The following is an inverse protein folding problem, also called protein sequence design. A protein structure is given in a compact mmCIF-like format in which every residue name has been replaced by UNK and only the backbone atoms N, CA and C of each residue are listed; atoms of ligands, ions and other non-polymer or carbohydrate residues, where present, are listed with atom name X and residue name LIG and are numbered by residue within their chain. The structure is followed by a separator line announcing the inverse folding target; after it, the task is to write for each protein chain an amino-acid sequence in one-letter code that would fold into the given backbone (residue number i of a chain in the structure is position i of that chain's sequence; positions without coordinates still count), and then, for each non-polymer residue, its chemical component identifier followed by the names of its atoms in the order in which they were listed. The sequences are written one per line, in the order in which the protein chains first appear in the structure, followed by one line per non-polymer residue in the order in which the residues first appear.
data_IF_276650362424
#
_entry.id   IF_276650362424
#
_cell.length_a   1.000
_cell.length_b   1.000
_cell.length_c   1.000
_cell.angle_alpha   90.00
_cell.angle_beta   90.00
_cell.angle_gamma   90.00
#
_symmetry.space_group_name_H-M   'P 1'
#
loop_
_entity.id
_entity.type
_entity.pdbx_description
1 polymer ?
#
# COMPACT_ATOMS: atom_id res chain seq x y z
N UNK A 1 26.60 6.83 -12.66
CA UNK A 1 25.07 7.25 -11.92
C UNK A 1 25.61 8.42 -11.30
N UNK A 2 25.80 9.77 -12.09
CA UNK A 2 25.28 11.05 -11.76
C UNK A 2 24.80 11.97 -12.62
N UNK A 3 23.70 11.84 -13.05
CA UNK A 3 22.74 12.96 -13.69
C UNK A 3 21.85 13.21 -12.94
N UNK A 4 21.16 12.73 -11.75
CA UNK A 4 19.91 13.53 -10.76
C UNK A 4 20.43 14.74 -10.23
N UNK A 5 21.47 14.66 -10.13
CA UNK A 5 21.93 16.04 -8.99
C UNK A 5 21.95 17.42 -9.69
N UNK A 6 22.03 17.61 -10.64
CA UNK A 6 22.03 19.06 -11.54
C UNK A 6 20.90 19.53 -11.66
N UNK A 7 19.76 18.89 -11.77
CA UNK A 7 18.19 19.52 -12.01
C UNK A 7 17.76 19.96 -10.70
N UNK A 8 17.90 19.30 -9.66
CA UNK A 8 17.51 19.93 -8.07
C UNK A 8 18.12 20.98 -8.06
N UNK A 9 19.28 21.20 -8.06
CA UNK A 9 20.24 21.84 -7.98
C UNK A 9 19.43 23.77 -8.93
N UNK A 10 19.56 23.32 -9.83
CA UNK A 10 18.76 24.22 -11.20
C UNK A 10 17.61 24.53 -10.72
N UNK A 11 16.70 23.95 -9.90
CA UNK A 11 15.09 24.50 -9.34
C UNK A 11 15.39 24.98 -8.15
N UNK A 12 15.93 24.35 -7.52
CA UNK A 12 16.65 25.53 -6.14
C UNK A 12 17.23 27.06 -6.57
N UNK A 13 17.78 26.81 -7.16
CA UNK A 13 18.45 28.35 -7.89
C UNK A 13 17.42 29.01 -8.10
N UNK A 14 16.35 28.85 -8.97
CA UNK A 14 15.69 29.19 -9.88
C UNK A 14 14.27 29.35 -8.84
N UNK A 15 14.13 28.71 -7.50
CA UNK A 15 13.47 29.54 -6.18
C UNK A 15 13.71 30.19 -5.57
N UNK A 16 15.46 30.31 -5.54
CA UNK A 16 15.95 31.32 -4.53
C UNK A 16 15.54 32.79 -5.44
N UNK A 17 15.97 32.57 -6.43
CA UNK A 17 16.32 34.01 -7.62
C UNK A 17 14.71 34.75 -7.45
N UNK A 18 13.60 33.66 -7.41
CA UNK A 18 12.36 34.58 -7.15
C UNK A 18 11.63 34.49 -6.32
N UNK A 19 12.19 34.31 -4.64
CA UNK A 19 11.89 34.50 -3.25
C UNK A 19 12.79 35.92 -3.38
N UNK A 20 14.25 35.80 -3.63
CA UNK A 20 14.84 37.24 -3.54
C UNK A 20 13.94 38.56 -3.95
N UNK A 21 13.94 38.13 -5.08
CA UNK A 21 13.25 39.13 -6.14
C UNK A 21 11.60 39.53 -4.97
N UNK A 22 11.16 38.88 -4.82
CA UNK A 22 10.00 39.55 -4.18
C UNK A 22 10.03 40.24 -1.90
N UNK A 23 11.47 39.96 -2.15
CA UNK A 23 11.79 40.56 -1.22
C UNK A 23 11.29 42.11 -0.73
N UNK A 24 10.50 42.02 0.11
CA UNK A 24 10.81 43.47 0.40
C UNK A 24 11.79 44.62 0.72
N UNK A 25 12.20 45.69 0.64
CA UNK A 25 13.05 46.27 1.12
C UNK A 25 13.32 46.49 2.31
N UNK A 26 14.38 46.93 2.76
CA UNK A 26 14.73 47.30 4.23
C UNK A 26 14.10 48.54 4.99
N UNK A 27 12.76 48.27 6.20
CA UNK A 27 12.21 49.31 6.21
C UNK A 27 12.67 49.38 7.92
N UNK A 28 13.25 50.99 8.07
CA UNK A 28 13.93 51.19 8.98
C UNK A 28 12.77 51.40 10.32
N UNK A 29 11.45 51.57 10.20
CA UNK A 29 10.60 51.28 11.27
C UNK A 29 10.33 49.66 12.33
N UNK A 30 10.53 49.07 11.36
CA UNK A 30 10.53 47.36 11.75
C UNK A 30 11.24 46.78 12.35
N UNK A 31 10.93 46.37 13.55
CA UNK A 31 12.26 45.22 14.30
C UNK A 31 11.67 44.28 14.13
N UNK A 32 13.00 43.77 13.11
CA UNK A 32 13.17 42.56 12.27
C UNK A 32 13.79 41.48 13.56
N UNK A 33 14.46 41.61 14.34
CA UNK A 33 14.50 40.94 15.76
C UNK A 33 13.47 40.12 16.28
N UNK A 34 12.72 41.18 16.72
CA UNK A 34 11.10 40.86 17.03
C UNK A 34 10.42 39.63 15.94
N UNK A 35 10.19 40.30 15.05
CA UNK A 35 9.59 39.64 14.03
C UNK A 35 10.01 38.16 13.42
N UNK A 36 11.28 38.05 13.28
CA UNK A 36 11.90 37.16 12.98
C UNK A 36 11.72 36.20 14.60
N UNK A 37 11.82 36.63 15.52
CA UNK A 37 11.55 36.09 16.89
C UNK A 37 10.09 35.16 17.08
N UNK A 38 8.82 35.82 16.38
CA UNK A 38 7.34 35.17 16.26
C UNK A 38 7.31 34.42 15.43
N UNK A 39 8.11 34.65 14.09
CA UNK A 39 8.10 33.48 12.85
C UNK A 39 8.40 32.51 13.74
N UNK A 40 9.48 32.29 14.32
CA UNK A 40 10.25 31.34 15.26
C UNK A 40 9.30 30.28 15.81
N UNK A 41 9.00 31.43 17.13
CA UNK A 41 8.34 30.73 17.64
C UNK A 41 6.99 29.98 16.94
N UNK A 42 6.32 30.65 15.92
CA UNK A 42 5.30 30.17 15.26
C UNK A 42 5.80 28.67 14.65
N UNK A 43 6.77 28.45 13.72
CA UNK A 43 7.18 27.82 13.19
C UNK A 43 7.32 26.20 14.14
N UNK A 44 7.59 26.68 15.71
CA UNK A 44 8.21 25.57 16.45
C UNK A 44 6.45 24.80 17.11
N UNK A 45 5.85 26.05 17.19
CA UNK A 45 4.13 25.06 17.57
C UNK A 45 3.62 24.34 16.04
N UNK A 46 3.92 24.90 15.02
CA UNK A 46 3.18 24.14 13.47
C UNK A 46 4.09 22.47 13.54
N UNK A 47 5.46 22.92 13.93
CA UNK A 47 6.04 21.60 13.78
C UNK A 47 5.53 20.79 14.85
N UNK A 48 5.49 21.10 16.53
CA UNK A 48 4.75 20.37 17.25
C UNK A 48 3.63 19.88 17.01
N UNK A 49 2.79 20.62 16.49
CA UNK A 49 1.49 20.45 15.72
C UNK A 49 1.13 19.03 14.76
N UNK A 50 2.00 19.35 13.49
CA UNK A 50 2.53 19.05 12.90
C UNK A 50 2.73 16.76 13.34
N UNK A 51 3.79 17.11 14.13
CA UNK A 51 4.57 15.94 14.68
C UNK A 51 3.25 15.21 15.99
N UNK A 52 2.16 15.91 16.21
CA UNK A 52 1.25 15.33 17.13
C UNK A 52 0.12 14.55 16.21
N UNK A 53 0.23 15.20 15.22
CA UNK A 53 -1.14 14.92 14.10
C UNK A 53 -0.58 13.40 13.09
N UNK A 54 0.68 13.34 13.08
CA UNK A 54 2.25 12.35 12.60
C UNK A 54 1.61 11.13 13.59
N UNK A 55 1.60 11.41 14.71
CA UNK A 55 1.70 10.43 16.11
C UNK A 55 0.13 9.54 15.94
N UNK A 56 -0.49 10.47 16.01
CA UNK A 56 -2.24 9.95 15.83
C UNK A 56 -2.18 9.11 14.66
N UNK A 57 -1.85 9.70 13.52
CA UNK A 57 -1.84 8.55 12.04
C UNK A 57 -1.94 7.37 11.96
N UNK A 58 -0.26 7.42 12.73
CA UNK A 58 0.37 5.96 13.09
C UNK A 58 0.30 5.37 14.09
N UNK A 59 -1.24 5.90 15.16
CA UNK A 59 -1.69 4.38 16.27
C UNK A 59 -3.09 4.43 15.40
N UNK A 60 -3.09 5.34 14.03
CA UNK A 60 -5.05 4.59 13.46
C UNK A 60 -4.06 3.46 12.29
N UNK A 61 -2.75 3.57 11.95
CA UNK A 61 -2.71 2.48 10.84
C UNK A 61 -1.86 1.74 12.04
N UNK A 62 -1.86 1.41 13.27
CA UNK A 62 -1.80 0.46 14.09
C UNK A 62 -3.02 -0.50 14.13
N UNK A 63 -3.73 0.36 14.40
CA UNK A 63 -5.28 -0.19 14.14
C UNK A 63 -6.22 -0.76 13.64
N UNK A 64 -6.03 -0.06 12.33
CA UNK A 64 -6.47 -0.50 11.28
C UNK A 64 -5.74 -1.48 10.03
N UNK A 65 -4.60 -1.39 10.43
CA UNK A 65 -3.68 -1.68 9.02
C UNK A 65 -3.05 -3.37 9.75
N UNK A 66 -3.56 -3.78 10.98
CA UNK A 66 -3.52 -5.31 11.30
C UNK A 66 -4.47 -5.89 10.17
N UNK A 67 -3.80 -6.76 9.46
CA UNK A 67 -4.45 -8.11 8.99
C UNK A 67 -5.46 -9.03 9.46
N UNK A 68 -6.66 -8.34 9.46
CA UNK A 68 -7.75 -9.55 10.05
C UNK A 68 -7.23 -10.69 10.02
N UNK A 69 -7.31 -11.34 11.06
CA UNK A 69 -6.52 -12.81 10.18
C UNK A 69 -7.86 -13.36 9.71
N UNK A 70 -8.12 -13.48 8.75
CA UNK A 70 -9.05 -14.22 7.47
C UNK A 70 -9.06 -15.37 8.31
N UNK A 71 -10.01 -16.15 8.60
CA UNK A 71 -11.16 -16.80 9.38
C UNK A 71 -10.55 -17.79 8.05
N UNK A 72 -9.98 -19.06 7.99
CA UNK A 72 -9.85 -20.20 7.36
C UNK A 72 -10.67 -21.29 7.45
N UNK A 73 -11.37 -20.97 6.57
CA UNK A 73 -12.95 -22.19 6.68
C UNK A 73 -12.80 -23.75 6.76
N UNK A 74 -12.97 -24.35 7.98
CA UNK A 74 -12.90 -25.89 8.00
C UNK A 74 -13.02 -26.31 6.66
N UNK A 75 -12.45 -27.74 7.24
CA UNK A 75 -12.66 -28.62 5.89
C UNK A 75 -13.54 -29.47 5.40
N UNK A 76 -14.85 -29.08 6.83
CA UNK A 76 -15.84 -29.63 6.57
C UNK A 76 -16.93 -28.80 5.57
N UNK A 77 -16.67 -27.00 5.65
CA UNK A 77 -17.20 -26.22 4.91
C UNK A 77 -16.90 -25.74 3.58
N UNK A 78 -15.39 -26.46 3.00
CA UNK A 78 -15.44 -26.63 2.02
C UNK A 78 -16.21 -27.45 1.04
N UNK A 79 -16.79 -27.24 -0.18
CA UNK A 79 -17.79 -27.21 -0.71
C UNK A 79 -16.91 -28.46 -2.26
N UNK A 80 -17.07 -29.72 -1.47
CA UNK A 80 -16.02 -30.29 -2.66
C UNK A 80 -16.45 -31.12 -4.15
N UNK A 81 -16.65 -29.67 -4.69
CA UNK A 81 -16.89 -30.04 -6.05
C UNK A 81 -16.49 -30.16 -7.32
N UNK A 82 -15.08 -30.45 -7.16
CA UNK A 82 -13.86 -31.01 -8.19
C UNK A 82 -13.55 -32.49 -7.95
N UNK A 83 -13.92 -32.85 -9.16
CA UNK A 83 -14.08 -34.82 -8.78
C UNK A 83 -12.97 -34.45 -9.56
N UNK A 84 -11.75 -35.77 -9.34
CA UNK A 84 -11.10 -36.74 -10.13
C UNK A 84 -11.42 -37.72 -11.16
N UNK A 85 -10.77 -37.63 -12.61
CA UNK A 85 -11.40 -38.07 -13.67
C UNK A 85 -11.17 -40.03 -13.33
N UNK A 86 -9.78 -40.23 -12.23
CA UNK A 86 -9.15 -41.37 -12.40
C UNK A 86 -8.89 -41.73 -10.96
N UNK A 87 -9.74 -41.10 -10.41
CA UNK A 87 -9.96 -41.79 -8.61
C UNK A 87 -11.39 -40.68 -7.68
N UNK A 88 -11.70 -41.77 -7.19
CA UNK A 88 -12.82 -41.46 -6.28
C UNK A 88 -12.70 -39.93 -5.44
N UNK A 89 -11.95 -39.35 -5.56
CA UNK A 89 -11.54 -38.15 -4.80
C UNK A 89 -12.01 -37.15 -5.05
N UNK A 90 -12.59 -36.02 -4.42
CA UNK A 90 -13.10 -34.60 -4.34
C UNK A 90 -12.33 -33.79 -3.72
N UNK A 91 -11.99 -32.36 -4.04
CA UNK A 91 -11.26 -31.58 -3.88
C UNK A 91 -12.18 -30.07 -3.98
N UNK A 92 -12.03 -29.28 -3.36
CA UNK A 92 -12.71 -27.68 -2.74
C UNK A 92 -12.48 -27.01 -4.24
N UNK A 93 -11.19 -26.98 -5.07
CA UNK A 93 -10.79 -26.14 -5.78
C UNK A 93 -10.10 -26.63 -7.20
N UNK A 94 -10.19 -25.99 -7.90
CA UNK A 94 -9.58 -26.67 -9.38
C UNK A 94 -7.75 -26.86 -9.01
N UNK A 95 -7.64 -25.49 -8.82
CA UNK A 95 -5.88 -25.94 -8.19
C UNK A 95 -5.45 -26.79 -7.40
N UNK A 96 -6.43 -27.33 -6.11
CA UNK A 96 -5.94 -28.78 -5.43
C UNK A 96 -6.31 -29.66 -6.12
N UNK A 97 -7.33 -30.06 -7.58
CA UNK A 97 -7.32 -31.15 -8.35
C UNK A 97 -6.09 -31.61 -9.08
N UNK A 98 -5.87 -30.04 -10.37
CA UNK A 98 -4.89 -30.02 -10.66
C UNK A 98 -3.34 -30.65 -9.99
N UNK A 99 -2.98 -30.16 -8.75
CA UNK A 99 -1.86 -30.79 -8.11
C UNK A 99 -1.98 -31.94 -7.90
N UNK A 100 -3.29 -32.70 -7.36
CA UNK A 100 -3.46 -33.76 -7.42
C UNK A 100 -3.04 -34.75 -8.78
N UNK A 101 -3.79 -34.16 -9.73
CA UNK A 101 -3.71 -35.35 -11.02
C UNK A 101 -1.88 -34.65 -11.43
N UNK A 102 -1.29 -34.00 -11.48
CA UNK A 102 -0.32 -34.03 -11.58
C UNK A 102 1.17 -34.64 -10.69
N UNK A 103 0.72 -34.98 -9.71
CA UNK A 103 1.43 -35.70 -8.81
C UNK A 103 1.08 -37.24 -8.64
N UNK A 104 -0.24 -37.58 -8.94
CA UNK A 104 -0.83 -39.03 -8.91
C UNK A 104 -1.47 -39.71 -10.08
N UNK A 105 -1.35 -38.61 -11.19
CA UNK A 105 -1.35 -39.63 -12.08
C UNK A 105 -0.71 -38.57 -13.42
N UNK A 106 0.68 -38.67 -13.03
CA UNK A 106 1.82 -37.90 -14.49
C UNK A 106 1.44 -38.66 -15.53
N UNK A 107 0.93 -39.72 -15.71
CA UNK A 107 1.10 -39.93 -17.33
C UNK A 107 -0.46 -38.98 -18.58
N UNK A 108 -0.71 -37.71 -17.70
CA UNK A 108 -2.10 -37.51 -18.23
C UNK A 108 -1.76 -35.67 -18.45
N UNK A 109 -0.79 -35.55 -19.11
CA UNK A 109 -0.49 -33.78 -19.57
C UNK A 109 -2.20 -33.88 -19.74
N UNK A 110 -2.77 -32.61 -19.08
CA UNK A 110 -3.59 -31.44 -19.93
C UNK A 110 -4.92 -31.33 -20.37
N UNK A 111 -5.76 -32.36 -19.90
CA UNK A 111 -6.96 -32.96 -19.87
C UNK A 111 -7.70 -32.25 -18.15
N UNK A 112 -7.83 -30.87 -18.46
CA UNK A 112 -8.51 -30.28 -17.18
C UNK A 112 -9.87 -30.21 -17.85
N UNK A 113 -10.29 -31.53 -18.18
CA UNK A 113 -12.11 -31.43 -18.03
C UNK A 113 -12.86 -31.31 -16.82
N UNK A 114 -13.05 -30.15 -16.21
CA UNK A 114 -14.08 -29.35 -14.93
C UNK A 114 -15.56 -30.32 -15.49
N UNK A 115 -15.86 -31.24 -14.88
CA UNK A 115 -17.68 -31.82 -14.50
C UNK A 115 -17.72 -31.03 -13.57
N UNK A 116 -18.47 -29.52 -14.14
CA UNK A 116 -18.88 -28.85 -13.72
C UNK A 116 -20.55 -29.28 -13.96
N UNK A 117 -20.73 -30.26 -12.73
CA UNK A 117 -23.11 -30.25 -12.65
C UNK A 117 -23.57 -29.13 -12.91
N UNK A 118 -23.90 -28.28 -14.11
CA UNK A 118 -24.50 -26.97 -13.76
C UNK A 118 -25.73 -27.30 -12.86
N UNK A 119 -25.92 -26.65 -11.73
CA UNK A 119 -26.78 -26.44 -11.14
C UNK A 119 -26.57 -25.38 -10.19
N UNK A 120 -26.84 -24.27 -10.93
CA UNK A 120 -27.38 -23.09 -10.41
C UNK A 120 -28.83 -22.67 -11.16
N UNK A 121 -29.66 -23.10 -10.26
CA UNK A 121 -30.59 -22.35 -10.72
C UNK A 121 -31.00 -21.35 -8.91
N UNK A 122 -31.19 -20.27 -9.71
CA UNK A 122 -31.52 -19.02 -9.31
C UNK A 122 -32.98 -19.02 -9.33
#
# INVERSE_FOLDING_TARGET
MKQLNDQSNNQFFSILGNAISQCPNYDSKMNYLLESRKIYLFNQVLQQQIQFIKDQNSLLDKQFIQPQKKQRRKATEISKIYKCTQCEKLYGSEASLNLHSKLKHPTIESESKTQIEQSFQI
#
